data_IF_072215065447
#
_entry.id   IF_072215065447
#
_cell.length_a   1.000
_cell.length_b   1.000
_cell.length_c   1.000
_cell.angle_alpha   90.00
_cell.angle_beta   90.00
_cell.angle_gamma   90.00
#
_symmetry.space_group_name_H-M   'P 1'
#
loop_
_entity.id
_entity.type
_entity.pdbx_description
1 polymer ?
#
# COMPACT_ATOMS: atom_id res chain seq x y z
N UNK A 1 64.84 12.99 -17.56
CA UNK A 1 63.66 12.91 -18.88
C UNK A 1 62.62 11.90 -18.02
N UNK A 2 62.84 10.91 -17.52
CA UNK A 2 62.30 9.63 -16.93
C UNK A 2 61.52 10.23 -15.70
N UNK A 3 62.08 11.07 -15.16
CA UNK A 3 61.85 11.44 -13.88
C UNK A 3 59.65 12.17 -13.84
N UNK A 4 59.91 12.61 -15.16
CA UNK A 4 59.08 14.04 -15.31
C UNK A 4 57.38 12.98 -16.03
N UNK A 5 57.60 12.10 -16.38
CA UNK A 5 56.53 11.08 -16.66
C UNK A 5 55.99 10.26 -15.85
N UNK A 6 57.29 9.56 -14.93
CA UNK A 6 56.45 8.84 -13.61
C UNK A 6 55.51 9.96 -12.94
N UNK A 7 55.93 10.87 -12.59
CA UNK A 7 55.04 12.15 -12.07
C UNK A 7 53.88 12.60 -12.52
N UNK A 8 53.70 12.51 -14.18
CA UNK A 8 52.43 12.49 -14.35
C UNK A 8 51.50 11.25 -13.93
N UNK A 9 51.61 10.15 -14.36
CA UNK A 9 51.06 9.07 -13.78
C UNK A 9 50.48 8.91 -12.89
N UNK A 10 51.55 9.27 -11.69
CA UNK A 10 51.53 9.01 -10.33
C UNK A 10 50.00 10.47 -10.27
N UNK A 11 50.32 11.32 -10.41
CA UNK A 11 49.40 12.24 -10.25
C UNK A 11 48.02 12.34 -11.09
N UNK A 12 47.61 11.08 -12.09
CA UNK A 12 46.52 11.03 -12.09
C UNK A 12 46.18 10.54 -11.48
N UNK A 13 46.68 8.76 -11.13
CA UNK A 13 46.30 7.43 -10.04
C UNK A 13 46.01 8.48 -8.91
N UNK A 14 46.73 9.37 -8.96
CA UNK A 14 46.20 9.89 -7.21
C UNK A 14 44.91 11.03 -7.58
N UNK A 15 44.30 11.59 -8.53
CA UNK A 15 43.41 12.26 -8.81
C UNK A 15 42.11 10.88 -8.76
N UNK A 16 41.96 9.94 -9.53
CA UNK A 16 41.15 8.91 -9.48
C UNK A 16 41.27 8.68 -8.09
N UNK A 17 42.08 7.89 -7.32
CA UNK A 17 41.88 7.89 -5.59
C UNK A 17 40.63 8.69 -5.25
N UNK A 18 41.53 10.47 -5.38
CA UNK A 18 40.48 11.49 -4.65
C UNK A 18 39.22 11.67 -4.77
N UNK A 19 39.08 11.33 -6.63
CA UNK A 19 37.19 11.37 -7.05
C UNK A 19 37.01 10.03 -6.20
N UNK A 20 37.09 9.01 -6.19
CA UNK A 20 36.65 8.02 -5.77
C UNK A 20 36.50 8.06 -4.23
N UNK A 21 37.23 8.88 -3.30
CA UNK A 21 36.80 8.78 -2.03
C UNK A 21 35.75 10.05 -1.70
N UNK A 22 35.72 11.04 -2.64
CA UNK A 22 35.02 11.84 -2.57
C UNK A 22 33.04 11.30 -3.12
N UNK A 23 33.65 10.54 -4.03
CA UNK A 23 32.08 9.86 -4.30
C UNK A 23 32.03 8.76 -2.84
N UNK A 24 32.25 8.51 -2.61
CA UNK A 24 32.13 7.45 -1.13
C UNK A 24 31.77 8.53 -0.06
N UNK A 25 32.31 9.41 -0.26
CA UNK A 25 32.43 10.47 1.25
C UNK A 25 30.87 11.26 0.97
N UNK A 26 30.04 11.51 -0.58
CA UNK A 26 29.13 11.97 -0.81
C UNK A 26 28.34 11.25 -0.64
N UNK A 27 28.06 9.51 -0.60
CA UNK A 27 27.40 8.22 -0.29
C UNK A 27 26.97 8.04 1.10
N UNK A 28 28.41 8.14 1.58
CA UNK A 28 28.31 8.32 3.04
C UNK A 28 27.44 9.08 3.85
N UNK A 29 27.29 10.58 3.51
CA UNK A 29 26.98 11.76 3.90
C UNK A 29 25.30 11.65 3.90
N UNK A 30 24.91 11.31 1.93
CA UNK A 30 23.50 11.49 2.54
C UNK A 30 22.83 10.14 2.75
N UNK A 31 23.57 8.78 3.47
CA UNK A 31 23.44 7.43 4.43
C UNK A 31 22.76 8.36 5.79
N UNK A 32 23.99 9.21 5.91
CA UNK A 32 23.84 9.50 7.40
C UNK A 32 23.15 10.66 7.74
N UNK A 33 22.66 11.30 6.54
CA UNK A 33 21.40 12.17 6.80
C UNK A 33 20.27 11.49 7.04
N UNK A 34 19.89 10.44 5.89
CA UNK A 34 18.50 9.77 6.04
C UNK A 34 18.83 8.99 7.26
N UNK A 35 19.86 8.22 7.99
CA UNK A 35 19.56 7.76 9.36
C UNK A 35 19.03 8.91 10.07
N UNK A 36 20.28 9.72 10.15
CA UNK A 36 19.65 11.00 11.12
C UNK A 36 18.05 11.40 11.19
N UNK A 37 17.76 11.64 10.19
CA UNK A 37 16.10 11.99 10.18
C UNK A 37 15.28 10.53 10.35
N UNK A 38 15.13 9.64 10.25
CA UNK A 38 14.94 8.33 11.17
C UNK A 38 15.26 8.21 12.49
N UNK A 39 16.46 8.67 12.97
CA UNK A 39 16.76 8.57 13.91
C UNK A 39 15.16 9.50 14.75
N UNK A 40 15.31 11.16 14.43
CA UNK A 40 15.01 12.31 14.92
C UNK A 40 13.15 11.47 14.98
N UNK A 41 12.77 10.57 13.73
CA UNK A 41 11.52 10.47 13.94
C UNK A 41 10.93 9.42 14.52
N UNK A 42 12.04 8.37 15.40
CA UNK A 42 12.29 7.11 16.15
C UNK A 42 11.41 8.01 17.36
N UNK A 43 13.01 9.24 17.79
CA UNK A 43 12.72 9.77 19.36
C UNK A 43 11.28 10.57 19.92
N UNK A 44 10.58 10.97 18.04
CA UNK A 44 9.71 11.73 18.58
C UNK A 44 8.70 10.50 18.74
N UNK A 45 8.29 9.48 18.01
CA UNK A 45 7.33 7.98 18.25
C UNK A 45 7.53 7.86 19.73
N UNK A 46 8.73 7.62 20.55
CA UNK A 46 9.10 7.08 21.06
C UNK A 46 8.69 7.80 22.57
N UNK A 47 8.91 8.72 22.24
CA UNK A 47 7.91 10.40 23.36
C UNK A 47 6.69 10.24 23.77
N UNK A 48 5.99 10.43 22.36
CA UNK A 48 4.69 10.04 22.19
C UNK A 48 3.98 8.87 22.93
N UNK A 49 4.30 7.85 22.67
CA UNK A 49 4.27 6.40 22.96
C UNK A 49 3.90 6.46 24.61
N UNK A 50 4.98 7.17 24.95
CA UNK A 50 5.62 7.24 27.02
C UNK A 50 4.78 8.22 27.20
N UNK A 51 4.44 9.30 27.15
CA UNK A 51 3.71 10.43 27.54
C UNK A 51 1.86 9.95 26.97
N UNK A 52 2.01 9.06 26.06
CA UNK A 52 -0.03 8.69 26.08
C UNK A 52 -0.07 7.13 26.93
N UNK A 53 0.93 6.43 27.53
CA UNK A 53 0.80 5.29 27.89
C UNK A 53 0.05 4.54 27.29
N UNK A 54 0.93 3.90 26.34
CA UNK A 54 0.38 2.58 25.05
C UNK A 54 -0.16 2.62 24.07
N UNK A 55 -0.07 3.94 22.94
CA UNK A 55 -0.48 4.35 22.01
C UNK A 55 0.25 5.37 21.42
N UNK A 56 1.09 5.17 19.89
CA UNK A 56 1.01 5.89 19.03
C UNK A 56 0.31 6.14 17.95
N UNK A 57 -0.36 7.03 17.84
CA UNK A 57 -1.78 7.20 17.06
C UNK A 57 -1.00 6.95 15.49
N UNK A 58 -1.58 6.27 14.42
CA UNK A 58 -1.07 5.78 12.93
C UNK A 58 -1.04 7.17 12.16
N UNK A 59 -2.00 8.36 12.72
CA UNK A 59 -2.33 9.50 11.66
C UNK A 59 -0.99 10.03 11.86
N UNK A 60 0.00 10.37 13.24
CA UNK A 60 1.38 11.10 13.54
C UNK A 60 2.39 9.75 12.66
N UNK A 61 2.14 8.57 12.22
CA UNK A 61 3.17 7.68 11.37
C UNK A 61 2.94 8.10 10.08
N UNK A 62 1.68 8.34 9.51
CA UNK A 62 1.19 8.33 8.32
C UNK A 62 1.85 10.31 7.22
N UNK A 63 2.22 11.00 8.44
CA UNK A 63 2.79 12.43 8.31
C UNK A 63 4.03 12.29 7.43
N UNK A 64 4.72 11.40 7.33
CA UNK A 64 5.97 10.84 7.24
C UNK A 64 6.01 10.38 6.08
N UNK A 65 5.66 9.76 5.38
CA UNK A 65 5.08 8.35 3.94
C UNK A 65 5.06 8.93 2.72
N UNK A 66 5.68 7.54 2.15
CA UNK A 66 5.52 6.91 0.13
C UNK A 66 4.16 6.91 -0.49
N UNK A 67 3.08 8.00 0.53
CA UNK A 67 1.55 7.86 0.32
C UNK A 67 1.02 7.93 -1.10
N UNK A 68 1.25 8.50 -2.06
CA UNK A 68 0.61 8.40 -3.38
C UNK A 68 0.83 7.59 -4.18
N UNK A 69 1.76 6.68 -4.25
CA UNK A 69 2.06 5.41 -5.17
C UNK A 69 0.77 4.08 -4.49
N UNK A 70 0.88 4.05 -3.17
CA UNK A 70 0.33 3.11 -2.64
C UNK A 70 -1.65 3.01 -2.85
N UNK A 71 -2.35 4.48 -2.96
CA UNK A 71 -3.29 5.40 -3.55
C UNK A 71 -3.66 4.77 -5.19
N UNK A 72 -2.80 4.73 -5.75
CA UNK A 72 -2.88 4.59 -6.61
C UNK A 72 -3.22 2.71 -7.15
N UNK A 73 -2.43 1.93 -6.25
CA UNK A 73 -3.02 0.87 -6.61
C UNK A 73 -4.06 0.24 -5.98
N UNK A 74 -4.50 1.04 -4.82
CA UNK A 74 -6.08 0.39 -4.02
C UNK A 74 -6.82 1.09 -4.96
N UNK A 75 -6.96 2.31 -5.63
CA UNK A 75 -8.09 2.43 -6.78
C UNK A 75 -7.51 1.25 -7.99
N UNK A 76 -6.53 1.18 -8.44
CA UNK A 76 -6.63 0.33 -9.37
C UNK A 76 -7.51 -1.53 -8.62
N UNK A 77 -7.78 -1.72 -7.83
CA UNK A 77 -8.45 -2.72 -7.37
C UNK A 77 -9.55 -2.83 -7.00
N UNK A 78 -9.95 -1.74 -6.54
CA UNK A 78 -11.47 -1.26 -6.22
C UNK A 78 -12.61 -0.59 -7.94
N UNK A 79 -11.82 -0.34 -8.81
CA UNK A 79 -11.60 -0.67 -10.19
C UNK A 79 -12.35 -1.52 -11.13
N UNK A 80 -11.64 -2.45 -10.14
CA UNK A 80 -11.97 -3.72 -11.17
C UNK A 80 -13.05 -4.46 -11.13
N UNK A 81 -13.43 -5.27 -12.70
CA UNK A 81 -14.34 -5.48 -12.56
C UNK A 81 -15.15 -6.89 -12.14
N UNK A 82 -16.74 -6.81 -11.28
CA UNK A 82 -16.98 -8.27 -10.63
C UNK A 82 -17.07 -9.04 -11.80
N UNK A 83 -17.09 -9.01 -13.48
CA UNK A 83 -17.27 -9.85 -14.36
C UNK A 83 -16.17 -11.17 -14.19
N UNK A 84 -14.95 -10.58 -13.92
CA UNK A 84 -13.88 -11.42 -13.57
C UNK A 84 -13.85 -12.66 -12.77
N UNK A 85 -14.77 -12.34 -11.59
CA UNK A 85 -14.54 -12.72 -10.03
C UNK A 85 -15.79 -14.40 -10.96
N UNK A 86 -15.08 -15.56 -10.10
CA UNK A 86 -16.34 -16.33 -10.63
C UNK A 86 -17.62 -16.61 -9.47
N UNK A 87 -18.22 -15.85 -9.73
CA UNK A 87 -19.77 -15.77 -9.16
C UNK A 87 -20.67 -16.48 -9.84
N UNK A 88 -21.83 -17.47 -8.97
CA UNK A 88 -22.79 -18.24 -9.35
C UNK A 88 -23.86 -17.10 -10.64
N UNK A 89 -23.93 -17.32 -11.72
CA UNK A 89 -24.86 -17.29 -12.45
C UNK A 89 -25.89 -16.49 -11.85
N UNK A 90 -26.73 -17.16 -10.59
CA UNK A 90 -27.31 -16.17 -9.94
C UNK A 90 -27.20 -14.49 -9.07
N UNK A 91 -25.82 -14.57 -8.82
CA UNK A 91 -25.05 -13.47 -8.37
C UNK A 91 -25.03 -12.46 -9.25
N UNK A 92 -24.38 -13.14 -10.28
CA UNK A 92 -24.35 -12.47 -11.46
C UNK A 92 -25.31 -11.16 -11.97
N UNK A 93 -26.24 -12.15 -12.47
CA UNK A 93 -28.05 -11.62 -12.69
C UNK A 93 -28.42 -10.60 -11.54
N UNK A 94 -28.18 -10.86 -10.34
CA UNK A 94 -28.22 -9.91 -9.40
C UNK A 94 -27.58 -8.59 -9.58
N UNK A 95 -26.46 -8.76 -9.92
CA UNK A 95 -25.83 -7.80 -9.17
C UNK A 95 -25.50 -6.59 -10.98
N UNK A 96 -26.17 -7.35 -12.20
CA UNK A 96 -26.05 -6.93 -13.20
C UNK A 96 -27.79 -5.79 -13.01
N UNK A 97 -28.89 -6.46 -12.30
CA UNK A 97 -29.93 -5.88 -11.86
C UNK A 97 -29.73 -4.69 -10.81
N UNK A 98 -29.05 -4.69 -10.19
CA UNK A 98 -28.12 -3.70 -8.90
C UNK A 98 -27.51 -2.63 -9.23
N UNK A 99 -27.00 -2.55 -10.55
CA UNK A 99 -25.46 -1.91 -11.29
C UNK A 99 -24.23 -2.19 -10.55
N UNK A 100 -24.32 -3.26 -9.77
CA UNK A 100 -23.18 -3.67 -9.47
C UNK A 100 -22.20 -4.33 -10.23
N UNK A 101 -21.19 -3.13 -10.84
CA UNK A 101 -20.14 -3.73 -11.77
C UNK A 101 -18.38 -4.15 -10.88
N UNK A 102 -18.43 -2.96 -10.24
CA UNK A 102 -16.92 -3.14 -9.54
C UNK A 102 -16.72 -3.73 -8.18
N UNK A 103 -15.16 -3.93 -8.12
CA UNK A 103 -14.73 -4.15 -6.08
C UNK A 103 -15.19 -3.04 -5.92
N UNK A 104 -15.88 -1.87 -6.22
CA UNK A 104 -15.54 -0.72 -5.13
C UNK A 104 -17.27 -1.26 -4.49
N UNK A 105 -17.87 -1.26 -5.84
CA UNK A 105 -19.98 -0.99 -5.66
C UNK A 105 -20.50 -2.44 -4.78
N UNK A 106 -19.77 -3.35 -4.81
CA UNK A 106 -19.54 -4.34 -4.09
C UNK A 106 -19.71 -3.85 -2.38
N UNK A 107 -18.67 -3.71 -2.22
CA UNK A 107 -17.83 -3.57 -0.66
C UNK A 107 -18.26 -1.98 -0.35
N UNK A 108 -18.87 -1.41 -0.75
CA UNK A 108 -20.02 -0.36 -0.15
C UNK A 108 -21.46 -1.00 -0.38
N UNK A 109 -21.94 -2.16 -0.61
CA UNK A 109 -23.06 -2.46 -0.79
C UNK A 109 -23.04 -3.61 0.35
N UNK A 110 -21.89 -4.16 0.91
CA UNK A 110 -21.32 -4.80 2.07
C UNK A 110 -21.42 -3.98 3.19
N UNK A 111 -20.80 -2.95 3.25
CA UNK A 111 -20.09 -1.80 4.89
C UNK A 111 -21.00 -0.77 4.98
N UNK A 112 -21.63 -0.40 3.85
CA UNK A 112 -22.49 1.09 4.26
C UNK A 112 -24.04 0.18 4.14
N UNK A 113 -24.30 -0.38 3.21
CA UNK A 113 -25.85 -1.24 2.84
C UNK A 113 -26.22 -2.32 3.50
N UNK A 114 -24.84 -2.73 4.07
CA UNK A 114 -24.95 -4.11 5.19
C UNK A 114 -25.77 -5.25 4.41
N UNK A 115 -24.92 -5.71 2.82
CA UNK A 115 -26.22 -6.20 1.67
C UNK A 115 -26.90 -5.71 1.71
N UNK A 116 -28.18 -4.86 2.67
CA UNK A 116 -29.48 -4.70 2.62
C UNK A 116 -30.03 -4.51 0.69
N UNK A 117 -29.79 -4.21 -0.23
CA UNK A 117 -30.38 -4.31 -2.06
C UNK A 117 -29.94 -5.69 -2.31
N UNK A 118 -28.99 -6.27 -1.82
CA UNK A 118 -29.04 -7.69 -2.40
C UNK A 118 -29.98 -9.05 -1.15
N UNK A 119 -30.18 -8.82 0.06
CA UNK A 119 -31.03 -9.21 0.52
C UNK A 119 -32.62 -8.92 0.17
N UNK A 120 -32.80 -7.94 -0.22
CA UNK A 120 -34.41 -7.18 -0.70
C UNK A 120 -34.46 -7.69 -2.32
N UNK A 121 -33.46 -8.26 -2.64
CA UNK A 121 -34.03 -8.67 -4.35
C UNK A 121 -34.22 -10.32 -4.14
N UNK A 122 -35.49 -10.73 -4.31
CA UNK A 122 -36.29 -11.56 -4.51
C UNK A 122 -35.91 -12.80 -4.50
N UNK A 123 -34.57 -13.10 -5.66
CA UNK A 123 -34.37 -13.95 -5.54
C UNK A 123 -32.96 -14.33 -4.83
N UNK A 124 -32.47 -13.72 -4.17
CA UNK A 124 -31.17 -13.31 -3.25
C UNK A 124 -31.49 -14.07 -2.15
N UNK A 125 -31.24 -15.44 -1.91
CA UNK A 125 -31.00 -15.97 -0.62
C UNK A 125 -29.90 -15.97 0.01
N UNK A 126 -29.92 -17.00 1.05
CA UNK A 126 -28.38 -16.67 2.26
C UNK A 126 -26.97 -17.72 1.11
N UNK A 127 -27.48 -18.33 0.53
CA UNK A 127 -26.33 -19.37 -0.35
C UNK A 127 -26.12 -18.64 -1.58
N UNK A 128 -26.78 -17.55 -2.11
CA UNK A 128 -25.79 -16.44 -2.75
C UNK A 128 -25.21 -15.56 -2.20
N UNK A 129 -25.56 -15.00 -1.37
CA UNK A 129 -24.63 -14.35 -0.53
C UNK A 129 -23.48 -14.81 0.48
N UNK A 130 -23.65 -15.97 0.78
CA UNK A 130 -22.18 -16.86 1.04
C UNK A 130 -21.60 -17.18 -0.72
N UNK A 131 -22.06 -17.49 -1.34
CA UNK A 131 -21.28 -17.02 -2.80
C UNK A 131 -20.71 -15.42 -3.09
N UNK A 132 -21.46 -14.56 -2.68
CA UNK A 132 -20.54 -13.68 -2.43
C UNK A 132 -18.99 -13.74 -1.57
N UNK A 133 -19.52 -13.97 -0.60
CA UNK A 133 -18.81 -13.39 0.29
C UNK A 133 -17.49 -14.99 0.13
N UNK A 134 -17.59 -16.00 -0.31
CA UNK A 134 -16.96 -17.16 -0.29
C UNK A 134 -15.59 -16.39 -1.85
N UNK A 135 -16.37 -15.95 -2.89
CA UNK A 135 -15.56 -15.45 -4.22
C UNK A 135 -14.49 -14.06 -3.57
N UNK A 136 -14.82 -13.44 -2.75
CA UNK A 136 -14.12 -12.41 -2.47
C UNK A 136 -13.35 -12.55 -1.36
N UNK A 137 -13.44 -13.57 -0.62
CA UNK A 137 -12.34 -13.64 0.49
C UNK A 137 -11.38 -14.69 -0.42
N UNK A 138 -11.83 -15.70 -1.80
CA UNK A 138 -10.37 -16.43 -2.59
C UNK A 138 -9.85 -15.30 -3.30
N UNK A 139 -10.34 -14.51 -3.25
CA UNK A 139 -9.77 -13.00 -4.41
C UNK A 139 -9.01 -11.86 -3.85
N UNK A 140 -8.77 -12.33 -1.91
CA UNK A 140 -8.40 -11.96 -0.98
C UNK A 140 -8.98 -9.99 -0.93
N UNK A 141 -9.85 -10.18 -1.14
CA UNK A 141 -10.59 -8.70 -1.32
C UNK A 141 -11.52 -8.74 0.14
N UNK A 142 -11.57 -9.59 0.71
CA UNK A 142 -11.88 -10.29 1.98
C UNK A 142 -11.37 -11.25 3.20
N UNK A 143 -11.37 -10.99 4.46
CA UNK A 143 -10.91 -12.28 5.63
C UNK A 143 -11.97 -13.22 5.91
N UNK A 144 -11.55 -13.86 6.36
CA UNK A 144 -12.35 -14.49 7.27
C UNK A 144 -13.66 -13.87 7.98
N UNK A 145 -13.31 -12.81 8.56
CA UNK A 145 -14.24 -12.00 9.24
C UNK A 145 -15.41 -11.04 8.41
N UNK A 146 -15.21 -11.29 7.08
CA UNK A 146 -15.98 -10.49 6.46
C UNK A 146 -15.27 -9.35 6.82
N UNK A 147 -14.40 -8.83 6.90
CA UNK A 147 -13.51 -7.60 6.90
C UNK A 147 -12.80 -7.34 6.11
N UNK A 148 -12.41 -5.95 5.48
CA UNK A 148 -11.70 -6.11 4.31
C UNK A 148 -10.83 -4.76 4.65
N UNK A 149 -9.90 -4.83 4.37
CA UNK A 149 -8.49 -3.62 4.42
C UNK A 149 -9.09 -2.10 3.32
N UNK A 150 -9.78 -2.80 2.35
CA UNK A 150 -10.26 -1.74 1.10
C UNK A 150 -11.58 -0.70 1.56
N UNK A 151 -12.09 -1.51 2.70
CA UNK A 151 -13.34 -0.55 3.69
C UNK A 151 -12.98 0.89 4.17
N UNK A 152 -11.63 1.04 4.21
CA UNK A 152 -11.04 2.29 4.52
C UNK A 152 -11.11 3.62 3.21
N UNK A 153 -11.34 2.61 1.94
CA UNK A 153 -11.33 3.31 0.92
C UNK A 153 -12.64 3.64 0.13
N UNK A 154 -14.19 3.25 0.90
CA UNK A 154 -14.93 2.89 0.18
C UNK A 154 -16.13 3.64 1.01
#
# INVERSE_FOLDING_TARGET
MAEHNTNNESEALLREKVAKQEYLINQMTIRCHALEFENKRFRLLLYNSWRNKSYIPLEEIYKYELAPMLLEEVMAVLQQSLYKFDFSTRVRLTFHALDICTVKDILVELKEHKAYHLKCYRSFGSKALQNVYEVLYKNGILDESHNSYLFDFV
#
